data_IF_090374601239
#
_entry.id   IF_090374601239
#
_cell.length_a   1.000
_cell.length_b   1.000
_cell.length_c   1.000
_cell.angle_alpha   90.00
_cell.angle_beta   90.00
_cell.angle_gamma   90.00
#
_symmetry.space_group_name_H-M   'P 1'
#
loop_
_entity.id
_entity.type
_entity.pdbx_description
1 polymer ?
#
# COMPACT_ATOMS: atom_id res chain seq x y z
N UNK A 1 25.11 -1.77 -15.53
CA UNK A 1 24.26 -0.70 -14.70
C UNK A 1 23.58 -2.10 -13.95
N UNK A 2 23.58 -1.96 -12.77
CA UNK A 2 22.45 -3.23 -12.10
C UNK A 2 21.17 -3.43 -13.31
N UNK A 3 20.55 -4.69 -13.07
CA UNK A 3 19.35 -5.33 -13.16
C UNK A 3 18.08 -4.35 -12.25
N UNK A 4 18.26 -4.34 -11.30
CA UNK A 4 17.13 -4.07 -10.04
C UNK A 4 17.90 -3.01 -8.99
N UNK A 5 17.14 -1.91 -9.23
CA UNK A 5 17.24 -1.27 -7.80
C UNK A 5 15.82 -1.19 -6.95
N UNK A 6 16.50 -1.29 -5.97
CA UNK A 6 15.65 -1.24 -4.50
C UNK A 6 15.97 -0.07 -3.55
N UNK A 7 14.37 0.14 -3.33
CA UNK A 7 14.24 1.72 -2.91
C UNK A 7 13.78 1.08 -1.07
N UNK A 8 14.26 1.73 0.11
CA UNK A 8 14.02 1.78 1.41
C UNK A 8 13.93 3.21 1.86
N UNK A 9 12.80 3.78 1.72
CA UNK A 9 12.16 5.08 2.45
C UNK A 9 12.56 4.48 3.96
N UNK A 10 13.22 5.89 4.63
CA UNK A 10 13.28 5.75 6.38
C UNK A 10 12.90 7.22 6.82
N UNK A 11 12.70 7.22 7.92
CA UNK A 11 12.66 8.77 8.80
C UNK A 11 12.81 8.19 10.26
N UNK A 12 13.67 7.93 10.89
CA UNK A 12 13.67 8.13 12.23
C UNK A 12 13.67 6.41 12.78
N UNK A 13 14.81 5.62 11.75
CA UNK A 13 14.51 4.34 11.86
C UNK A 13 16.00 3.12 11.88
N UNK A 14 16.25 4.10 13.33
CA UNK A 14 17.94 3.89 13.05
C UNK A 14 17.83 2.38 13.90
N UNK A 15 16.87 1.42 14.91
CA UNK A 15 16.57 0.71 15.39
C UNK A 15 15.66 -0.68 14.52
N UNK A 16 15.43 -0.07 13.37
CA UNK A 16 14.82 -1.39 12.38
C UNK A 16 15.21 -1.09 11.13
N UNK A 17 15.60 -0.36 10.42
CA UNK A 17 16.11 0.06 9.11
C UNK A 17 17.84 -1.20 8.87
N UNK A 18 18.08 -1.60 9.81
CA UNK A 18 19.66 -2.90 9.78
C UNK A 18 19.32 -3.74 9.25
N UNK A 19 17.83 -4.51 9.92
CA UNK A 19 17.00 -5.75 9.22
C UNK A 19 16.87 -5.44 7.92
N UNK A 20 15.95 -4.40 7.43
CA UNK A 20 15.43 -4.25 6.12
C UNK A 20 16.59 -4.55 5.46
N UNK A 21 17.79 -3.93 5.53
CA UNK A 21 18.98 -3.80 4.88
C UNK A 21 19.75 -4.89 4.56
N UNK A 22 19.98 -5.83 5.47
CA UNK A 22 20.64 -6.98 5.32
C UNK A 22 19.52 -7.74 4.50
N UNK A 23 18.13 -7.50 5.13
CA UNK A 23 17.45 -8.71 4.26
C UNK A 23 17.40 -8.63 2.80
N UNK A 24 17.71 -7.28 2.13
CA UNK A 24 18.03 -7.09 0.48
C UNK A 24 19.85 -7.63 0.27
N UNK A 25 20.20 -7.27 0.66
CA UNK A 25 21.97 -7.61 1.25
C UNK A 25 21.96 -9.27 0.41
N UNK A 26 21.28 -9.73 1.62
CA UNK A 26 21.35 -11.42 1.59
C UNK A 26 20.25 -11.78 0.51
N UNK A 27 19.87 -11.43 -0.52
CA UNK A 27 19.08 -11.75 -1.63
C UNK A 27 20.01 -12.53 -2.39
N UNK A 28 19.66 -13.78 -3.12
CA UNK A 28 19.78 -14.57 -3.69
C UNK A 28 20.82 -14.19 -5.20
N UNK A 29 19.81 -13.09 -5.82
CA UNK A 29 20.02 -12.72 -7.23
C UNK A 29 20.49 -11.68 -6.55
N UNK A 30 21.72 -11.67 -7.22
CA UNK A 30 23.10 -9.95 -6.80
C UNK A 30 22.98 -9.04 -7.69
N UNK A 31 22.55 -8.85 -9.14
CA UNK A 31 22.70 -8.07 -9.74
C UNK A 31 21.13 -6.72 -9.59
N UNK A 32 21.68 -5.95 -8.56
CA UNK A 32 21.11 -4.80 -7.66
C UNK A 32 21.75 -3.99 -7.48
N UNK A 33 21.10 -3.04 -7.16
CA UNK A 33 21.61 -1.87 -6.11
C UNK A 33 20.70 -1.33 -4.90
N UNK A 34 21.03 -0.85 -4.03
CA UNK A 34 20.32 -0.52 -2.72
C UNK A 34 19.71 1.00 -2.70
N UNK A 35 18.92 1.62 -3.13
CA UNK A 35 19.04 3.14 -2.84
C UNK A 35 17.72 3.25 -1.61
N UNK A 36 19.05 3.67 -0.58
CA UNK A 36 18.47 4.10 0.92
C UNK A 36 18.34 5.76 0.85
N UNK A 37 17.01 6.33 0.81
CA UNK A 37 16.23 7.50 1.30
C UNK A 37 15.86 7.94 2.26
N UNK A 38 16.66 8.20 3.41
CA UNK A 38 16.70 8.91 4.62
C UNK A 38 15.87 10.67 4.33
N UNK A 39 14.48 10.29 4.56
CA UNK A 39 13.49 11.68 4.59
C UNK A 39 13.48 12.42 5.86
N UNK A 40 14.57 13.10 6.09
CA UNK A 40 15.20 14.24 6.93
C UNK A 40 15.04 13.28 8.79
N UNK A 41 16.14 12.40 8.70
CA UNK A 41 16.13 11.85 10.14
C UNK A 41 16.73 11.99 10.89
N UNK A 42 16.38 12.80 12.19
CA UNK A 42 17.30 12.98 13.66
C UNK A 42 18.18 11.85 14.56
N UNK A 43 17.18 10.89 14.33
CA UNK A 43 18.31 10.16 14.96
C UNK A 43 19.68 9.26 14.43
N UNK A 44 20.03 8.33 14.54
CA UNK A 44 21.06 8.05 13.60
C UNK A 44 20.87 6.90 12.85
N UNK A 45 20.03 6.85 12.46
CA UNK A 45 19.77 6.04 11.04
C UNK A 45 20.61 6.35 10.41
N UNK A 46 21.32 7.17 9.73
CA UNK A 46 22.99 7.50 8.68
C UNK A 46 23.58 7.06 9.10
N UNK A 47 23.84 6.91 10.62
CA UNK A 47 25.69 6.22 11.03
C UNK A 47 24.89 4.11 10.65
N UNK A 48 24.03 3.99 10.90
CA UNK A 48 23.35 2.74 10.40
C UNK A 48 23.72 2.12 9.45
N UNK A 49 22.39 3.27 8.33
CA UNK A 49 23.30 2.57 6.84
C UNK A 49 24.62 2.64 6.54
N UNK A 50 25.37 3.71 6.91
CA UNK A 50 26.95 3.96 6.29
C UNK A 50 27.88 2.66 6.83
N UNK A 51 27.34 2.16 8.34
CA UNK A 51 27.79 1.08 8.62
C UNK A 51 28.13 -0.55 7.92
N UNK A 52 27.28 -0.43 7.11
CA UNK A 52 27.13 -1.48 5.86
C UNK A 52 28.35 -1.38 5.26
N UNK A 53 28.77 -0.32 5.01
CA UNK A 53 30.33 -0.05 3.81
C UNK A 53 30.15 -1.62 2.62
N UNK A 54 28.71 -1.26 2.31
CA UNK A 54 28.80 -2.35 1.07
C UNK A 54 28.64 -1.67 -0.22
N UNK A 55 29.28 -1.33 -1.42
CA UNK A 55 28.94 -0.46 -2.46
C UNK A 55 27.76 -0.51 -3.04
N UNK A 56 26.86 -1.32 -3.05
CA UNK A 56 25.71 -1.51 -3.65
C UNK A 56 24.71 -0.38 -3.21
N UNK A 57 25.15 -0.13 -1.73
CA UNK A 57 24.49 0.58 -1.01
C UNK A 57 24.67 2.23 -1.67
N UNK A 58 23.51 2.90 -1.56
CA UNK A 58 23.15 4.16 -1.91
C UNK A 58 22.44 4.97 -0.77
N UNK A 59 23.24 6.01 -0.01
CA UNK A 59 22.32 7.37 0.63
C UNK A 59 22.40 8.23 0.16
N UNK A 60 20.72 8.64 0.17
CA UNK A 60 20.41 10.24 -0.37
C UNK A 60 19.43 10.53 1.04
N UNK A 61 19.31 11.86 1.42
CA UNK A 61 19.47 11.99 2.58
C UNK A 61 18.31 13.64 1.92
N UNK A 62 17.25 14.00 2.49
CA UNK A 62 16.72 14.97 2.27
C UNK A 62 16.61 16.25 3.83
N UNK A 63 16.65 16.92 3.19
CA UNK A 63 17.14 18.40 4.07
C UNK A 63 16.18 18.37 5.44
N UNK A 64 14.25 17.35 4.94
CA UNK A 64 13.64 17.84 6.02
C UNK A 64 12.73 16.67 5.87
N UNK A 65 11.78 15.95 6.74
CA UNK A 65 10.75 15.13 5.94
C UNK A 65 10.01 15.93 4.75
N UNK A 66 9.26 14.70 4.03
CA UNK A 66 8.72 14.93 2.99
C UNK A 66 7.44 13.98 2.60
N UNK A 67 7.78 12.83 3.63
CA UNK A 67 6.73 11.42 3.45
C UNK A 67 7.71 10.72 2.63
N UNK A 68 6.99 9.27 2.83
CA UNK A 68 6.99 8.26 2.40
C UNK A 68 7.02 8.20 0.57
N UNK A 69 5.78 8.55 0.67
CA UNK A 69 5.84 9.06 -0.93
C UNK A 69 6.96 9.37 -2.13
N UNK A 70 7.25 10.93 -0.93
CA UNK A 70 8.19 11.90 -1.93
C UNK A 70 9.64 11.09 -1.47
N UNK A 71 9.90 10.14 -0.49
CA UNK A 71 11.25 9.44 -0.65
C UNK A 71 10.98 8.35 -1.94
N UNK A 72 10.28 7.45 -1.84
CA UNK A 72 10.01 6.38 -2.76
C UNK A 72 10.64 7.37 -4.02
N UNK A 73 9.59 8.81 -4.29
CA UNK A 73 9.80 9.25 -5.79
C UNK A 73 11.71 9.52 -6.04
N UNK A 74 12.09 10.00 -4.89
CA UNK A 74 13.14 10.43 -4.86
C UNK A 74 14.52 9.10 -5.34
N UNK A 75 14.23 8.06 -4.97
CA UNK A 75 14.73 7.08 -5.43
C UNK A 75 14.79 6.41 -6.20
N UNK A 76 12.65 6.48 -6.97
CA UNK A 76 13.11 6.15 -8.40
C UNK A 76 13.66 6.90 -9.79
N UNK A 77 13.65 7.90 -9.06
CA UNK A 77 14.32 9.20 -9.69
C UNK A 77 15.94 8.86 -9.74
N UNK A 78 16.65 8.40 -8.89
CA UNK A 78 17.76 7.82 -8.82
C UNK A 78 17.95 6.64 -9.36
N UNK A 79 17.51 5.84 -9.61
CA UNK A 79 17.39 4.42 -9.64
C UNK A 79 17.97 4.30 -11.15
N UNK A 80 19.09 3.04 -11.72
CA UNK A 80 19.46 3.05 -12.42
C UNK A 80 19.50 1.43 -13.11
N UNK A 81 18.68 0.99 -12.12
CA UNK A 81 17.77 -0.45 -12.96
C UNK A 81 16.58 -0.65 -13.50
N UNK A 82 16.56 -1.59 -14.60
CA UNK A 82 15.50 -1.73 -15.37
C UNK A 82 13.88 -2.20 -15.05
N UNK A 83 14.32 -2.45 -13.63
CA UNK A 83 13.23 -3.07 -12.80
C UNK A 83 13.33 -1.84 -11.59
N UNK A 84 12.27 -1.85 -10.77
CA UNK A 84 12.37 -0.83 -9.51
C UNK A 84 11.71 -1.78 -8.20
N UNK A 85 12.58 -2.22 -7.05
CA UNK A 85 11.96 -2.65 -5.91
C UNK A 85 11.59 -1.95 -5.20
N UNK A 86 10.79 -2.29 -3.98
CA UNK A 86 10.43 -1.05 -2.71
C UNK A 86 10.46 -2.38 -1.82
N UNK A 87 11.35 -1.85 -0.56
CA UNK A 87 11.54 -2.02 1.08
C UNK A 87 11.25 -1.10 1.81
N UNK A 88 10.15 -1.65 2.99
CA UNK A 88 9.60 -0.83 4.15
C UNK A 88 10.52 -0.81 4.85
N UNK A 89 11.67 0.38 5.36
CA UNK A 89 12.71 -0.26 6.53
C UNK A 89 12.17 -0.52 7.83
N UNK A 90 10.63 -1.52 8.22
CA UNK A 90 10.88 -2.15 9.73
C UNK A 90 9.95 -3.40 8.88
N UNK A 91 10.21 -3.50 7.54
CA UNK A 91 10.00 -5.31 7.05
C UNK A 91 11.35 -6.07 6.80
N UNK A 92 10.78 -7.62 6.07
CA UNK A 92 11.89 -8.05 5.97
C UNK A 92 11.71 -9.01 4.47
N UNK A 93 12.52 -8.84 4.05
CA UNK A 93 12.61 -10.11 2.33
C UNK A 93 13.28 -11.54 2.36
N UNK A 94 12.27 -12.76 2.34
CA UNK A 94 13.01 -13.79 2.02
C UNK A 94 14.12 -13.83 0.84
N UNK A 95 15.09 -14.73 1.06
CA UNK A 95 16.39 -14.35 0.51
C UNK A 95 15.83 -15.19 -1.35
N UNK A 96 15.16 -15.90 -1.58
CA UNK A 96 15.19 -15.91 -2.83
C UNK A 96 13.49 -14.62 -3.62
N UNK A 97 13.38 -13.88 -3.26
CA UNK A 97 12.36 -13.16 -3.71
C UNK A 97 12.30 -12.48 -5.27
N UNK A 98 13.87 -11.41 -4.96
CA UNK A 98 14.65 -10.89 -6.58
C UNK A 98 14.35 -12.02 -7.13
N UNK A 99 15.37 -13.61 -7.35
CA UNK A 99 15.61 -14.22 -8.34
C UNK A 99 14.24 -14.71 -8.61
N UNK A 100 12.89 -14.89 -7.68
CA UNK A 100 11.77 -15.49 -8.55
C UNK A 100 10.87 -14.56 -9.08
N UNK A 101 11.10 -13.14 -8.76
CA UNK A 101 10.47 -11.84 -9.67
C UNK A 101 11.18 -12.24 -10.78
N UNK A 102 12.26 -11.80 -10.98
CA UNK A 102 12.96 -11.59 -12.60
C UNK A 102 12.53 -12.56 -13.03
N UNK A 103 12.77 -14.24 -12.49
CA UNK A 103 12.29 -15.28 -12.82
C UNK A 103 10.74 -15.28 -14.32
N UNK A 104 9.81 -14.53 -13.04
CA UNK A 104 8.81 -14.59 -13.70
C UNK A 104 8.56 -13.44 -14.79
N UNK A 105 9.45 -12.24 -14.49
CA UNK A 105 9.05 -11.08 -15.76
C UNK A 105 10.02 -11.95 -16.93
N UNK A 106 10.79 -13.21 -16.92
CA UNK A 106 11.63 -13.50 -17.99
C UNK A 106 10.50 -14.06 -18.82
N UNK A 107 9.29 -14.94 -17.70
CA UNK A 107 8.82 -16.08 -18.84
C UNK A 107 7.33 -15.19 -18.88
N UNK A 108 7.29 -14.26 -18.49
CA UNK A 108 5.79 -13.45 -18.39
C UNK A 108 5.36 -12.78 -20.00
N UNK A 109 4.54 -12.11 -20.81
CA UNK A 109 4.23 -11.21 -21.83
C UNK A 109 4.62 -10.12 -21.37
N UNK A 110 5.44 -9.28 -22.55
CA UNK A 110 5.76 -7.96 -22.31
C UNK A 110 4.42 -6.76 -21.67
N UNK A 111 3.37 -7.59 -22.17
CA UNK A 111 2.40 -6.74 -21.33
C UNK A 111 2.90 -6.24 -20.03
N UNK A 112 3.07 -7.12 -18.57
CA UNK A 112 3.15 -7.20 -17.52
C UNK A 112 4.17 -6.45 -17.34
N UNK A 113 3.70 -5.38 -16.41
CA UNK A 113 4.28 -4.24 -15.79
C UNK A 113 5.16 -4.29 -14.20
N UNK A 114 4.39 -5.09 -14.03
CA UNK A 114 4.56 -5.20 -12.48
C UNK A 114 4.36 -6.80 -11.94
N UNK A 115 5.05 -7.37 -11.18
CA UNK A 115 5.59 -8.61 -10.46
C UNK A 115 5.35 -8.89 -9.14
N UNK A 116 3.94 -9.20 -8.21
CA UNK A 116 4.38 -9.30 -6.87
C UNK A 116 4.18 -10.46 -6.01
N UNK A 117 4.82 -10.86 -5.40
CA UNK A 117 4.37 -12.13 -4.09
C UNK A 117 3.47 -11.93 -3.05
N UNK A 118 3.31 -13.17 -2.75
CA UNK A 118 2.38 -12.51 -1.13
C UNK A 118 3.43 -12.43 -0.40
N UNK A 119 3.04 -12.29 1.27
CA UNK A 119 3.68 -11.95 2.36
C UNK A 119 3.08 -12.03 3.62
N UNK A 120 3.74 -12.54 4.38
CA UNK A 120 3.41 -12.23 5.88
C UNK A 120 3.25 -11.49 6.87
N UNK A 121 1.71 -10.77 7.34
CA UNK A 121 1.60 -9.98 7.86
C UNK A 121 1.87 -10.55 9.59
N UNK A 122 2.65 -9.75 10.01
CA UNK A 122 2.89 -10.13 11.76
C UNK A 122 2.19 -9.07 12.31
N UNK A 123 0.95 -9.76 12.97
CA UNK A 123 0.63 -8.61 14.20
C UNK A 123 0.77 -9.57 15.60
N UNK A 124 1.44 -9.10 16.62
CA UNK A 124 2.08 -10.07 17.77
C UNK A 124 2.00 -11.17 17.70
N UNK A 125 1.44 -12.27 17.88
CA UNK A 125 1.43 -13.64 17.80
C UNK A 125 0.93 -13.86 16.36
N UNK A 126 0.10 -12.96 15.72
CA UNK A 126 -0.76 -13.42 14.76
C UNK A 126 -0.10 -13.10 12.77
N UNK A 127 -0.23 -14.26 12.52
CA UNK A 127 0.64 -14.48 11.47
C UNK A 127 -1.02 -14.55 10.43
N UNK A 128 -0.72 -13.78 9.31
CA UNK A 128 -1.40 -14.14 8.29
C UNK A 128 -1.09 -13.31 6.96
N UNK A 129 -1.36 -14.60 6.02
CA UNK A 129 -0.88 -14.72 4.51
C UNK A 129 -1.83 -13.21 3.93
N UNK A 130 -1.07 -12.76 3.01
CA UNK A 130 -1.46 -11.50 2.55
C UNK A 130 -0.99 -11.67 0.63
N UNK A 131 -1.82 -11.70 -0.25
CA UNK A 131 -3.26 -11.79 -0.29
C UNK A 131 -4.25 -12.24 0.01
N UNK A 132 -5.31 -12.09 0.78
CA UNK A 132 -6.26 -13.75 0.69
C UNK A 132 -6.52 -14.66 -0.35
N UNK A 133 -6.46 -15.60 -0.01
CA UNK A 133 -7.16 -16.74 -0.62
C UNK A 133 -8.09 -16.49 -1.74
N UNK A 134 -9.22 -15.49 -1.17
CA UNK A 134 -10.37 -15.17 -1.94
C UNK A 134 -10.65 -13.84 -2.91
N UNK A 135 -9.11 -13.23 -3.11
CA UNK A 135 -8.84 -12.38 -4.40
C UNK A 135 -8.91 -13.06 -5.09
N UNK A 136 -9.94 -12.46 -5.89
CA UNK A 136 -10.00 -12.97 -7.90
C UNK A 136 -10.45 -12.11 -8.21
N UNK A 137 -9.38 -11.50 -9.68
CA UNK A 137 -8.36 -12.10 -10.23
C UNK A 137 -7.22 -11.83 -9.34
N UNK A 138 -6.28 -11.99 -9.20
CA UNK A 138 -4.80 -11.36 -8.48
C UNK A 138 -3.36 -11.38 -9.93
N UNK A 139 -4.08 -12.05 -11.18
CA UNK A 139 -2.77 -11.57 -11.90
C UNK A 139 -3.53 -11.21 -13.30
N UNK A 140 -3.36 -10.45 -14.44
CA UNK A 140 -3.68 -10.21 -15.78
C UNK A 140 -4.43 -8.99 -15.30
N UNK A 141 -4.72 -8.73 -16.15
CA UNK A 141 -5.64 -7.17 -15.88
C UNK A 141 -6.79 -7.26 -14.70
N UNK A 142 -5.59 -6.88 -13.80
CA UNK A 142 -6.69 -6.85 -12.77
C UNK A 142 -7.30 -5.14 -11.85
N UNK A 143 -7.53 -4.28 -12.98
CA UNK A 143 -7.65 -2.97 -12.64
C UNK A 143 -8.81 -2.86 -11.73
N UNK A 144 -9.74 -3.75 -12.12
CA UNK A 144 -11.41 -3.85 -11.64
C UNK A 144 -11.31 -4.26 -10.01
N UNK A 145 -10.03 -5.27 -9.68
CA UNK A 145 -10.27 -5.79 -8.67
C UNK A 145 -9.13 -5.09 -7.77
N UNK A 146 -8.14 -4.06 -8.23
CA UNK A 146 -7.52 -3.03 -7.02
C UNK A 146 -8.79 -1.96 -7.14
N UNK A 147 -9.69 -1.55 -8.09
CA UNK A 147 -10.30 -0.28 -7.56
C UNK A 147 -11.28 -0.48 -6.14
N UNK A 148 -11.50 -1.78 -6.04
CA UNK A 148 -12.03 -2.41 -4.61
C UNK A 148 -11.66 -2.56 -3.27
N UNK A 149 -10.38 -2.74 -3.40
CA UNK A 149 -9.51 -2.85 -2.55
C UNK A 149 -7.77 -2.99 -2.83
N UNK A 150 -7.08 -2.57 -2.19
CA UNK A 150 -5.68 -3.07 -2.03
C UNK A 150 -5.35 -4.28 -1.55
N UNK A 151 -5.24 -5.46 -2.62
CA UNK A 151 -4.12 -6.68 -2.02
C UNK A 151 -2.94 -6.87 -2.47
N UNK A 152 -1.73 -5.49 -3.00
CA UNK A 152 -0.44 -5.60 -3.68
C UNK A 152 0.28 -4.86 -2.86
N UNK A 153 0.91 -4.98 -1.76
CA UNK A 153 2.10 -4.16 -0.77
C UNK A 153 2.99 -3.93 -1.46
N UNK A 154 3.54 -2.80 -1.31
CA UNK A 154 4.26 -2.11 -1.42
C UNK A 154 5.94 -2.95 -1.15
N UNK A 155 6.12 -3.76 -0.56
CA UNK A 155 7.37 -4.61 0.08
C UNK A 155 7.61 -5.63 -1.09
N UNK A 156 6.55 -6.12 -1.59
CA UNK A 156 6.64 -7.34 -2.27
C UNK A 156 6.25 -7.54 -3.69
N UNK A 157 6.71 -5.75 -3.81
CA UNK A 157 6.54 -5.91 -5.82
C UNK A 157 7.72 -5.38 -6.08
N UNK A 158 7.88 -5.73 -7.74
CA UNK A 158 9.00 -5.62 -8.62
C UNK A 158 8.59 -4.60 -9.75
N UNK A 159 8.47 -3.83 -9.95
CA UNK A 159 8.07 -2.99 -11.26
C UNK A 159 8.67 -2.93 -12.25
N UNK A 160 8.76 -2.32 -13.72
CA UNK A 160 9.16 -2.62 -14.72
C UNK A 160 9.17 -0.65 -14.67
N UNK A 161 10.65 -0.17 -14.68
CA UNK A 161 10.96 1.43 -14.74
C UNK A 161 10.04 2.18 -15.23
N UNK A 162 9.38 1.75 -16.65
CA UNK A 162 9.00 2.24 -17.48
C UNK A 162 7.46 2.82 -16.81
N UNK A 163 6.71 1.47 -16.14
CA UNK A 163 5.53 1.75 -15.74
C UNK A 163 5.50 3.08 -15.10
N UNK A 164 6.70 4.02 -14.29
CA UNK A 164 6.40 5.37 -13.96
C UNK A 164 6.74 6.49 -14.72
N UNK A 165 7.16 6.09 -16.16
CA UNK A 165 7.49 7.30 -17.33
C UNK A 165 5.60 6.96 -17.51
N UNK A 166 5.04 5.92 -17.86
CA UNK A 166 3.84 5.87 -18.57
C UNK A 166 2.55 6.41 -17.05
N UNK A 167 2.76 5.61 -16.19
CA UNK A 167 1.64 6.06 -14.65
C UNK A 167 2.21 7.14 -14.48
N UNK A 168 3.27 7.99 -14.05
CA UNK A 168 3.59 8.80 -12.73
C UNK A 168 3.81 7.68 -11.97
N UNK A 169 4.95 8.23 -11.04
CA UNK A 169 5.39 8.41 -9.67
C UNK A 169 4.41 8.09 -8.73
N UNK A 170 4.57 8.21 -7.10
CA UNK A 170 3.97 8.23 -6.08
C UNK A 170 3.22 9.56 -5.68
N UNK A 171 1.68 10.10 -5.72
CA UNK A 171 1.26 11.34 -5.45
C UNK A 171 1.63 11.32 -4.22
N UNK A 172 2.62 12.67 -3.55
CA UNK A 172 3.10 12.95 -2.70
C UNK A 172 1.63 13.97 -2.16
N UNK A 173 1.02 14.10 -2.44
CA UNK A 173 -0.35 14.84 -2.19
C UNK A 173 -0.98 13.61 -1.15
N UNK A 174 -1.25 12.22 -1.04
CA UNK A 174 -1.47 10.97 -0.55
C UNK A 174 -1.08 11.11 0.65
N UNK A 175 -2.01 11.36 2.29
CA UNK A 175 -0.57 11.30 3.39
C UNK A 175 -0.92 9.54 4.11
N UNK A 176 -1.80 8.84 2.55
CA UNK A 176 -1.62 7.15 3.17
C UNK A 176 -2.43 6.62 1.63
N UNK A 177 -2.20 5.13 1.41
CA UNK A 177 -2.81 4.62 0.52
C UNK A 177 -2.45 4.87 -0.64
N UNK A 178 -1.02 5.79 -0.95
CA UNK A 178 -0.01 6.52 -2.29
C UNK A 178 0.23 4.95 -3.01
N UNK A 179 0.53 3.39 -2.39
CA UNK A 179 0.68 2.14 -3.08
C UNK A 179 -0.55 2.16 -4.07
N UNK A 180 -1.89 2.13 -3.15
CA UNK A 180 -2.65 1.63 -3.98
C UNK A 180 -2.80 2.41 -5.00
N UNK A 181 -3.13 3.81 -4.91
CA UNK A 181 -3.13 4.76 -5.89
C UNK A 181 -2.56 4.59 -7.33
N UNK A 182 -1.25 4.21 -6.82
CA UNK A 182 -0.15 4.32 -7.93
C UNK A 182 -0.43 2.51 -8.65
N UNK A 183 -0.82 1.66 -7.81
CA UNK A 183 -1.42 0.14 -8.37
C UNK A 183 -2.10 0.51 -9.61
N UNK A 184 -3.50 1.61 -9.04
CA UNK A 184 -4.70 1.49 -10.08
C UNK A 184 -3.96 1.80 -11.44
N UNK A 185 -3.60 3.37 -11.07
CA UNK A 185 -3.07 3.86 -12.43
C UNK A 185 -1.95 2.90 -13.44
N UNK A 186 -1.15 2.24 -12.74
CA UNK A 186 0.03 0.86 -13.43
C UNK A 186 -1.17 0.35 -14.09
N UNK A 187 -2.28 -0.13 -13.49
CA UNK A 187 -2.95 -1.67 -14.10
C UNK A 187 -3.93 -0.95 -14.87
N UNK A 188 -4.12 0.32 -15.49
CA UNK A 188 -4.61 0.80 -16.68
C UNK A 188 -3.83 0.20 -17.98
N UNK A 189 -2.88 0.40 -17.68
CA UNK A 189 -1.52 0.25 -18.87
C UNK A 189 -0.90 -1.08 -19.01
N UNK A 190 -0.62 -1.69 -17.65
CA UNK A 190 0.15 -2.97 -17.95
C UNK A 190 -0.84 -4.19 -16.96
N UNK A 191 -0.60 -5.30 -17.27
CA UNK A 191 -1.07 -6.49 -16.54
C UNK A 191 -0.19 -6.71 -15.55
N UNK A 192 -0.48 -7.73 -14.29
CA UNK A 192 0.27 -7.94 -13.23
C UNK A 192 0.32 -9.48 -13.06
N UNK A 193 2.10 -9.47 -12.54
CA UNK A 193 1.87 -11.20 -12.10
C UNK A 193 1.61 -11.32 -10.84
N UNK A 194 1.01 -12.40 -10.59
CA UNK A 194 1.28 -12.91 -9.17
C UNK A 194 2.19 -14.18 -8.65
N UNK A 195 3.13 -14.41 -7.92
CA UNK A 195 3.95 -15.53 -7.14
C UNK A 195 3.42 -15.94 -5.68
N UNK A 196 2.35 -17.06 -5.81
CA UNK A 196 1.64 -17.35 -5.01
C UNK A 196 2.34 -18.36 -3.55
N UNK A 197 3.47 -17.09 -3.22
CA UNK A 197 4.49 -17.67 -2.26
C UNK A 197 4.77 -16.43 -1.87
N UNK A 198 5.06 -16.21 -0.11
CA UNK A 198 5.39 -15.44 0.69
C UNK A 198 6.71 -15.24 1.00
N UNK A 199 6.91 -14.58 0.04
CA UNK A 199 8.71 -13.90 -0.17
C UNK A 199 8.91 -12.63 1.11
N UNK A 200 8.36 -12.34 1.74
CA UNK A 200 8.29 -10.78 2.71
C UNK A 200 7.64 -11.10 3.96
N UNK A 201 8.05 -10.18 4.63
CA UNK A 201 7.52 -10.26 6.23
C UNK A 201 7.73 -8.80 6.29
N UNK A 202 6.32 -8.59 6.81
CA UNK A 202 5.16 -7.41 7.37
C UNK A 202 5.13 -7.12 8.57
N UNK A 203 6.10 -6.19 9.73
CA UNK A 203 5.37 -6.08 11.30
C UNK A 203 4.74 -4.70 11.27
N UNK A 204 3.70 -5.72 12.00
CA UNK A 204 2.90 -3.97 12.34
C UNK A 204 3.07 -3.73 13.60
N UNK A 205 3.77 -2.63 13.53
CA UNK A 205 4.14 -1.71 14.41
C UNK A 205 3.31 -0.74 15.18
N UNK A 206 2.94 -0.72 16.37
CA UNK A 206 1.66 0.24 16.95
C UNK A 206 2.02 1.48 16.36
N UNK A 207 2.90 2.12 16.01
CA UNK A 207 3.53 3.63 15.62
C UNK A 207 3.52 3.42 14.12
N UNK A 208 3.32 2.60 13.24
CA UNK A 208 3.15 2.56 11.77
C UNK A 208 1.94 3.24 11.36
N UNK A 209 2.40 3.98 10.23
CA UNK A 209 0.93 5.02 9.91
C UNK A 209 -0.28 4.56 9.06
N UNK A 210 -0.16 3.16 9.17
CA UNK A 210 -1.16 2.41 9.22
C UNK A 210 -2.08 2.45 10.30
N UNK A 211 -2.96 3.65 10.83
CA UNK A 211 -3.88 3.45 11.52
C UNK A 211 -5.62 3.24 11.16
N UNK A 212 -5.41 2.26 11.47
CA UNK A 212 -7.01 1.86 10.57
C UNK A 212 -8.17 2.43 11.07
N UNK A 213 -8.81 3.66 10.08
CA UNK A 213 -10.21 4.53 10.47
C UNK A 213 -9.74 5.28 11.04
N UNK A 214 -8.72 6.17 10.29
CA UNK A 214 -8.35 7.73 10.69
C UNK A 214 -9.41 8.76 9.64
N UNK A 215 -9.45 9.60 10.28
CA UNK A 215 -9.94 10.78 9.24
C UNK A 215 -9.19 10.95 8.39
N UNK A 216 -8.10 10.54 8.34
CA UNK A 216 -6.86 10.55 6.97
C UNK A 216 -7.20 9.62 6.28
N UNK A 217 -7.64 8.52 6.30
CA UNK A 217 -8.01 7.69 5.89
C UNK A 217 -9.70 7.76 5.25
N UNK A 218 -10.43 8.42 5.27
CA UNK A 218 -11.25 9.37 4.65
C UNK A 218 -11.28 10.00 3.92
N UNK A 219 -10.23 11.06 4.29
CA UNK A 219 -9.79 12.29 3.38
C UNK A 219 -8.99 11.34 2.07
N UNK A 220 -8.16 10.54 2.16
CA UNK A 220 -7.55 9.85 1.00
C UNK A 220 -8.50 9.17 0.31
N UNK A 221 -9.63 8.85 0.69
CA UNK A 221 -10.30 7.95 -0.10
C UNK A 221 -11.12 8.76 -0.64
N UNK A 222 -11.24 10.06 -0.49
CA UNK A 222 -12.42 10.92 -1.14
C UNK A 222 -11.24 11.70 -2.48
N UNK A 223 -10.25 11.40 -2.32
CA UNK A 223 -9.03 12.10 -3.46
C UNK A 223 -8.45 10.84 -4.38
N UNK A 224 -8.86 9.40 -4.18
CA UNK A 224 -8.63 8.69 -4.51
C UNK A 224 -10.22 8.48 -5.48
N UNK A 225 -11.63 8.67 -4.82
CA UNK A 225 -12.79 8.74 -5.61
C UNK A 225 -12.73 9.65 -6.62
N UNK A 226 -12.24 11.07 -6.21
CA UNK A 226 -12.09 12.32 -7.19
C UNK A 226 -10.88 11.89 -8.63
N UNK A 227 -10.25 11.21 -8.46
CA UNK A 227 -8.92 11.36 -9.08
C UNK A 227 -9.66 9.72 -10.24
N UNK A 228 -10.05 8.62 -9.69
CA UNK A 228 -10.76 7.27 -10.64
C UNK A 228 -12.21 7.72 -10.64
N UNK A 229 -12.65 8.86 -10.39
CA UNK A 229 -13.94 8.49 -10.41
C UNK A 229 -14.91 8.04 -11.58
N UNK A 230 -14.08 8.82 -13.02
CA UNK A 230 -14.68 7.75 -14.17
C UNK A 230 -14.76 6.45 -14.39
N UNK A 231 -13.77 5.50 -13.78
CA UNK A 231 -13.82 4.04 -13.96
C UNK A 231 -14.40 3.73 -12.58
N UNK A 232 -14.54 4.38 -11.15
CA UNK A 232 -15.40 3.97 -10.20
C UNK A 232 -17.00 3.93 -10.77
N UNK A 233 -17.38 4.84 -11.17
CA UNK A 233 -19.16 5.54 -11.48
C UNK A 233 -19.82 4.00 -12.76
N UNK A 234 -18.84 3.63 -13.20
CA UNK A 234 -18.90 2.68 -14.49
C UNK A 234 -20.06 1.29 -13.42
N UNK A 235 -19.47 1.31 -11.91
CA UNK A 235 -20.07 0.09 -11.14
C UNK A 235 -20.52 0.95 -10.16
N UNK A 236 -21.98 0.63 -10.23
CA UNK A 236 -22.70 1.84 -9.21
C UNK A 236 -22.62 1.14 -7.37
N UNK A 237 -22.52 -0.25 -7.53
CA UNK A 237 -21.80 -1.48 -6.59
C UNK A 237 -20.74 -0.30 -5.84
N UNK A 238 -19.60 -0.01 -6.72
CA UNK A 238 -18.60 0.02 -6.48
C UNK A 238 -18.65 1.48 -5.81
N UNK A 239 -19.14 2.65 -6.43
CA UNK A 239 -19.44 3.91 -6.33
C UNK A 239 -19.76 3.98 -4.70
N UNK A 240 -21.46 3.18 -4.21
CA UNK A 240 -21.89 3.43 -3.17
C UNK A 240 -20.71 2.66 -2.29
N UNK A 241 -20.06 1.77 -2.74
CA UNK A 241 -19.20 1.23 -1.37
C UNK A 241 -18.24 2.47 -1.12
N UNK A 242 -17.72 2.71 -2.05
CA UNK A 242 -16.65 4.24 -2.35
C UNK A 242 -17.27 5.11 -0.79
N UNK A 243 -18.74 6.01 -1.08
CA UNK A 243 -19.23 6.81 -0.31
C UNK A 243 -19.75 6.18 0.81
N UNK A 244 -19.71 4.62 1.25
CA UNK A 244 -20.15 4.05 2.56
C UNK A 244 -18.84 4.07 3.41
N UNK A 245 -17.55 3.86 2.95
CA UNK A 245 -16.61 3.84 3.51
C UNK A 245 -15.84 4.88 3.95
N UNK A 246 -16.57 6.12 3.43
CA UNK A 246 -16.51 7.59 3.42
C UNK A 246 -16.99 8.02 4.66
N UNK A 247 -18.31 7.80 3.87
CA UNK A 247 -19.32 8.22 5.31
C UNK A 247 -19.04 7.58 6.56
N UNK A 248 -18.89 6.35 6.38
CA UNK A 248 -18.32 5.51 7.72
C UNK A 248 -17.12 5.74 8.56
N UNK A 249 -16.34 6.29 8.14
CA UNK A 249 -14.82 6.75 8.53
C UNK A 249 -14.91 7.92 9.11
N UNK A 250 -15.89 8.99 8.13
CA UNK A 250 -15.96 9.85 8.80
C UNK A 250 -17.01 9.99 10.16
N UNK A 251 -18.08 9.44 9.94
CA UNK A 251 -19.39 8.71 11.14
C UNK A 251 -18.02 8.41 12.58
N UNK A 252 -17.46 7.64 12.42
CA UNK A 252 -16.44 7.48 13.33
C UNK A 252 -15.40 8.41 14.32
N UNK A 253 -15.17 9.19 13.20
CA UNK A 253 -14.13 10.45 13.71
C UNK A 253 -14.72 11.59 14.24
N UNK A 254 -15.63 11.80 14.37
CA UNK A 254 -16.67 12.87 14.80
C UNK A 254 -17.48 13.50 13.61
N UNK A 255 -17.29 13.32 12.41
CA UNK A 255 -18.23 14.00 11.39
C UNK A 255 -19.68 13.48 11.02
N UNK A 256 -20.40 13.32 12.00
CA UNK A 256 -21.47 12.86 11.90
C UNK A 256 -22.51 13.21 10.81
N UNK A 257 -22.54 14.75 10.87
CA UNK A 257 -22.96 15.24 9.90
C UNK A 257 -22.58 14.71 8.58
N UNK A 258 -21.34 15.73 7.94
CA UNK A 258 -20.58 14.91 6.95
C UNK A 258 -21.00 13.48 6.20
N UNK A 259 -20.67 12.78 7.40
CA UNK A 259 -20.63 11.00 7.21
C UNK A 259 -22.01 10.51 6.54
N UNK A 260 -23.00 10.77 7.12
CA UNK A 260 -24.47 10.60 7.14
C UNK A 260 -24.72 11.33 5.50
N UNK A 261 -23.95 12.40 5.23
CA UNK A 261 -24.23 12.82 3.77
C UNK A 261 -23.79 11.81 2.84
N UNK A 262 -22.53 11.24 3.16
CA UNK A 262 -21.71 10.32 2.29
C UNK A 262 -22.66 8.74 2.30
N UNK A 263 -23.09 8.73 3.60
CA UNK A 263 -24.22 7.17 3.60
C UNK A 263 -24.93 7.63 3.06
N UNK A 264 -26.21 8.73 2.78
CA UNK A 264 -26.99 8.77 1.93
C UNK A 264 -26.87 9.16 0.59
N UNK A 265 -25.58 9.27 -0.15
CA UNK A 265 -25.64 9.22 -1.32
C UNK A 265 -24.77 7.79 -1.68
N UNK A 266 -23.96 7.02 -1.00
CA UNK A 266 -23.85 5.56 -1.33
C UNK A 266 -25.44 4.64 -1.38
N UNK A 267 -26.71 4.82 -0.20
CA UNK A 267 -28.18 4.75 -0.45
C UNK A 267 -28.70 4.92 -1.74
N UNK A 268 -28.60 5.81 -2.04
CA UNK A 268 -29.44 6.75 -3.07
C UNK A 268 -28.54 6.06 -4.93
N UNK A 269 -27.34 5.84 -4.46
CA UNK A 269 -26.72 5.25 -5.75
C UNK A 269 -26.69 3.86 -6.02
N UNK A 270 -26.78 2.97 -4.60
CA UNK A 270 -27.19 1.66 -4.49
C UNK A 270 -28.26 1.21 -3.39
N UNK A 271 -29.29 0.88 -3.97
CA UNK A 271 -30.86 1.38 -2.75
C UNK A 271 -30.46 -0.14 -1.89
N UNK A 272 -29.89 -1.65 -2.64
CA UNK A 272 -30.01 -2.99 -2.48
C UNK A 272 -28.85 -2.83 -1.22
N UNK A 273 -28.08 -2.46 -1.28
CA UNK A 273 -27.09 -2.14 -0.30
C UNK A 273 -27.49 -2.30 0.89
N UNK A 274 -27.75 -3.04 1.91
CA UNK A 274 -28.57 -3.29 3.33
C UNK A 274 -27.33 -2.78 3.70
N UNK A 275 -25.72 -3.16 4.04
CA UNK A 275 -24.78 -2.28 4.54
C UNK A 275 -25.29 -0.48 4.55
N UNK A 276 -24.99 0.00 3.45
CA UNK A 276 -25.07 1.63 3.16
C UNK A 276 -26.70 1.56 4.42
N UNK A 277 -27.60 1.43 4.00
CA UNK A 277 -28.48 1.77 4.63
C UNK A 277 -28.86 1.76 6.43
N UNK A 278 -28.33 0.37 6.86
CA UNK A 278 -27.93 0.18 8.35
C UNK A 278 -27.38 1.01 8.80
N UNK A 279 -26.14 1.52 7.94
CA UNK A 279 -25.26 2.66 8.80
C UNK A 279 -25.24 4.22 8.44
N UNK A 280 -26.13 3.96 7.54
CA UNK A 280 -26.96 5.74 7.13
C UNK A 280 -28.59 5.66 8.53
N UNK A 281 -29.12 4.73 8.45
CA UNK A 281 -30.29 4.75 10.07
C UNK A 281 -29.60 5.13 11.02
N UNK A 282 -28.63 4.31 11.29
CA UNK A 282 -27.61 4.45 12.94
C UNK A 282 -27.10 5.89 12.86
N UNK A 283 -26.76 6.76 12.03
CA UNK A 283 -26.13 7.94 11.98
C UNK A 283 -27.05 8.72 12.21
N UNK A 284 -28.32 9.06 12.43
CA UNK A 284 -29.80 9.25 12.58
C UNK A 284 -29.62 9.60 14.07
N UNK A 285 -29.40 8.46 14.83
CA UNK A 285 -29.36 8.85 16.68
C UNK A 285 -27.68 9.25 17.17
N UNK A 286 -27.09 9.93 16.40
CA UNK A 286 -25.95 10.67 16.66
C UNK A 286 -24.69 10.33 16.53
N UNK A 287 -23.56 10.65 17.22
CA UNK A 287 -22.28 9.97 17.14
C UNK A 287 -22.17 8.76 18.45
N UNK A 288 -22.69 9.34 19.96
CA UNK A 288 -22.32 8.19 20.79
C UNK A 288 -23.22 6.85 20.35
N UNK A 289 -23.83 7.11 19.53
CA UNK A 289 -25.09 5.72 19.27
C UNK A 289 -24.50 4.83 17.71
N UNK A 290 -23.90 5.76 17.04
CA UNK A 290 -23.25 4.97 15.75
C UNK A 290 -22.09 4.37 16.35
N UNK A 291 -21.07 4.79 17.66
CA UNK A 291 -19.96 4.31 17.80
C UNK A 291 -20.38 2.83 18.55
N UNK A 292 -21.69 3.08 19.24
CA UNK A 292 -21.63 1.86 20.80
C UNK A 292 -22.55 0.33 19.15
N UNK A 293 -23.25 1.25 18.62
CA UNK A 293 -23.46 0.11 17.38
C UNK A 293 -22.57 -0.31 16.76
N UNK A 294 -21.45 0.11 16.23
CA UNK A 294 -20.44 -0.55 15.83
C UNK A 294 -19.28 -1.16 16.59
N UNK A 295 -19.42 -0.70 17.92
CA UNK A 295 -19.09 -1.72 18.69
C UNK A 295 -19.38 -2.95 18.78
N UNK A 296 -20.90 -3.13 19.26
CA UNK A 296 -21.67 -3.97 19.58
C UNK A 296 -21.59 -5.12 18.25
N UNK A 297 -21.59 -4.35 16.64
CA UNK A 297 -21.64 -5.61 15.38
C UNK A 297 -20.00 -6.09 15.83
N UNK A 298 -19.25 -5.40 16.01
CA UNK A 298 -17.76 -5.75 15.98
C UNK A 298 -17.61 -7.17 17.16
N UNK A 299 -18.14 -6.86 18.73
CA UNK A 299 -18.20 -7.98 19.58
C UNK A 299 -19.02 -9.61 19.26
N UNK A 300 -19.71 -9.32 18.04
CA UNK A 300 -21.04 -10.22 17.70
C UNK A 300 -19.98 -11.00 17.16
N UNK A 301 -19.42 -10.59 15.78
CA UNK A 301 -18.86 -10.90 14.56
C UNK A 301 -16.99 -11.85 14.75
N UNK A 302 -16.50 -11.12 15.90
CA UNK A 302 -15.51 -11.81 17.16
C UNK A 302 -15.82 -13.25 17.97
N UNK A 303 -16.91 -12.99 18.20
CA UNK A 303 -18.04 -14.50 18.89
C UNK A 303 -18.31 -15.55 18.21
N UNK A 304 -18.40 -15.32 16.78
CA UNK A 304 -18.53 -16.19 15.86
C UNK A 304 -17.63 -16.41 15.12
#
# INVERSE_FOLDING_TARGET
MPKVSVIIPAYNRAHLIGRAIRSVLNQTYQDFELIVVDDGSTDNTEEVVRSFNDNKVIYIKHERNKGAPAARNTGIRAARGEYVAFQDSDDEWLPEKLGKQIKAFKTASTEVGLVYTGFWRIEGDKRTFVPSPNITPKEGAIHDALLKGNFVGTPNTLVKKECFEKAGMFDEKLPMLEDWELWIRISKCYCFKYIDEALAISYYNPGSLNKPRSLMEAQTLKLMLDKHFEDIKRNRGLLASYYRRIGHLLCLNGQIAQGRGYLKKAVMTYPIDVKSFLLALISLFGQRSYNKAIQGYKRIIRCC
#
